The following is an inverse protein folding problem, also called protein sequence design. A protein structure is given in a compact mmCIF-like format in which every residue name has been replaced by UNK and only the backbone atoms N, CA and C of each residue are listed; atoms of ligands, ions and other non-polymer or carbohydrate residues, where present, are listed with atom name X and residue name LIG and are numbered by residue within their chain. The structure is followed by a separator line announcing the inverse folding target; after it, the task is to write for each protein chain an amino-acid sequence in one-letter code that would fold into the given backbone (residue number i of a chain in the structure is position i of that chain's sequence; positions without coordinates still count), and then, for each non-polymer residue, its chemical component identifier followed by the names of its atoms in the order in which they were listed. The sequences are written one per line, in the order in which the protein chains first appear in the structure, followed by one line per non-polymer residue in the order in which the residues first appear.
data_IF_606658301586
#
_entry.id   IF_606658301586
#
_cell.length_a   1.000
_cell.length_b   1.000
_cell.length_c   1.000
_cell.angle_alpha   90.00
_cell.angle_beta   90.00
_cell.angle_gamma   90.00
#
_symmetry.space_group_name_H-M   'P 1'
#
loop_
_entity.id
_entity.type
_entity.pdbx_description
1 polymer ?
#
# COMPACT_ATOMS: atom_id res chain seq x y z
N UNK A 1 -4.14 10.51 -12.46
CA UNK A 1 -4.33 9.85 -11.19
C UNK A 1 -2.18 9.55 -11.34
N UNK A 2 -2.17 9.51 -9.54
CA UNK A 2 -0.44 9.52 -9.32
C UNK A 2 0.27 8.79 -8.99
N UNK A 3 1.34 8.23 -8.74
CA UNK A 3 1.97 7.48 -8.41
C UNK A 3 2.26 8.18 -6.56
N UNK A 4 1.63 7.09 -5.72
CA UNK A 4 1.64 7.55 -4.52
C UNK A 4 2.07 6.49 -3.30
N UNK A 5 2.98 6.97 -2.45
CA UNK A 5 3.25 5.66 -0.78
C UNK A 5 2.22 5.57 -0.17
N UNK A 6 1.83 4.02 -0.58
CA UNK A 6 1.01 3.58 0.44
C UNK A 6 1.02 3.68 2.25
N UNK A 7 2.61 3.61 1.95
CA UNK A 7 3.15 3.77 3.70
C UNK A 7 3.77 5.34 3.50
N UNK A 8 3.17 6.96 3.57
CA UNK A 8 3.91 7.57 3.18
C UNK A 8 5.11 7.96 3.90
N UNK A 9 6.35 8.63 3.21
CA UNK A 9 7.37 8.82 3.65
C UNK A 9 7.70 9.54 5.25
N UNK A 10 6.74 10.28 5.51
CA UNK A 10 6.59 11.16 6.78
C UNK A 10 6.96 9.94 7.80
N UNK A 11 5.88 8.86 7.82
CA UNK A 11 5.77 7.92 8.50
C UNK A 11 6.96 6.68 8.93
N UNK A 12 7.33 6.35 8.28
CA UNK A 12 8.67 5.96 7.81
C UNK A 12 9.96 6.76 8.70
N UNK A 13 10.13 7.55 7.82
CA UNK A 13 11.24 8.46 8.05
C UNK A 13 12.30 8.16 9.59
N UNK A 14 11.65 7.89 10.32
CA UNK A 14 12.84 7.27 11.38
C UNK A 14 12.55 6.07 11.85
N UNK A 15 12.37 5.33 10.94
CA UNK A 15 12.69 3.87 11.52
C UNK A 15 13.01 3.46 9.77
N UNK A 16 12.87 3.62 9.04
CA UNK A 16 13.45 3.48 7.75
C UNK A 16 14.02 4.61 6.72
N UNK A 17 15.10 3.99 5.83
CA UNK A 17 15.63 5.13 4.62
C UNK A 17 14.76 5.65 3.73
N UNK A 18 14.99 6.63 2.95
CA UNK A 18 14.28 7.12 2.13
C UNK A 18 14.35 6.07 0.99
N UNK A 19 15.07 5.24 0.42
CA UNK A 19 15.20 4.02 -0.13
C UNK A 19 14.51 2.80 0.21
N UNK A 20 14.25 2.68 1.15
CA UNK A 20 13.01 1.41 1.83
C UNK A 20 12.01 2.41 1.69
N UNK A 21 11.73 3.50 1.58
CA UNK A 21 10.20 4.32 1.67
C UNK A 21 9.58 3.98 0.14
N UNK A 22 11.03 4.08 -0.57
CA UNK A 22 10.72 4.10 -2.08
C UNK A 22 10.37 3.07 -2.74
N UNK A 23 10.12 1.77 -2.23
CA UNK A 23 10.24 0.30 -2.31
C UNK A 23 8.69 0.43 -3.45
N UNK A 24 9.10 -0.13 -5.13
CA UNK A 24 7.71 -0.21 -5.93
C UNK A 24 6.68 -1.00 -4.95
N UNK A 25 6.80 -1.72 -4.05
CA UNK A 25 5.30 -2.46 -3.21
C UNK A 25 4.61 -1.75 -2.38
N UNK A 26 5.93 -0.27 -2.17
CA UNK A 26 5.42 0.46 -1.35
C UNK A 26 4.60 1.94 -2.28
N UNK A 27 3.93 1.85 -3.82
CA UNK A 27 3.64 2.32 -4.43
C UNK A 27 2.60 1.74 -5.08
N UNK A 28 1.26 3.38 -5.40
CA UNK A 28 0.51 2.69 -6.01
C UNK A 28 -0.27 3.76 -6.63
N UNK A 29 -1.19 3.47 -7.41
CA UNK A 29 -2.25 4.64 -8.49
C UNK A 29 -3.39 4.63 -7.53
N UNK A 30 -3.18 6.71 -7.13
CA UNK A 30 -3.89 7.08 -5.86
C UNK A 30 -4.77 8.51 -6.82
N UNK A 31 -6.01 8.83 -6.51
CA UNK A 31 -6.69 9.74 -6.96
C UNK A 31 -6.20 11.05 -5.61
N UNK A 32 -6.00 12.28 -6.61
CA UNK A 32 -5.85 13.67 -6.02
C UNK A 32 -6.85 13.49 -4.83
N UNK A 33 -7.46 13.24 -4.72
CA UNK A 33 -8.67 13.64 -2.88
C UNK A 33 -8.29 12.84 -2.38
N UNK A 34 -8.28 11.57 -2.62
CA UNK A 34 -7.36 10.41 -1.62
C UNK A 34 -6.19 10.73 -0.93
N UNK A 35 -5.39 10.87 -2.34
CA UNK A 35 -3.87 11.69 -1.47
C UNK A 35 -4.00 12.43 -0.23
N UNK A 36 -4.98 13.69 -1.00
CA UNK A 36 -4.91 14.70 0.50
C UNK A 36 -5.53 14.60 1.46
N UNK A 37 -6.28 12.79 1.42
CA UNK A 37 -7.30 12.58 2.70
C UNK A 37 -5.97 11.63 3.55
N UNK A 38 -4.96 10.98 2.92
CA UNK A 38 -3.76 10.24 3.39
C UNK A 38 -2.99 11.07 4.25
N UNK A 39 -2.50 12.19 3.92
CA UNK A 39 -1.29 13.29 4.32
C UNK A 39 -0.32 12.56 4.44
N UNK A 40 0.13 11.98 5.68
CA UNK A 40 1.07 11.71 6.76
C UNK A 40 0.90 10.56 7.45
N UNK A 41 -0.45 9.96 7.53
CA UNK A 41 -0.77 8.78 8.35
C UNK A 41 -0.66 7.73 7.69
N UNK A 42 -0.22 6.76 8.68
CA UNK A 42 -0.34 4.97 8.16
C UNK A 42 -1.00 4.69 7.61
N UNK A 43 -0.94 3.55 6.61
CA UNK A 43 -2.30 2.59 6.13
C UNK A 43 -3.27 2.44 7.29
N UNK A 44 -2.92 2.08 8.25
CA UNK A 44 -4.01 1.28 9.96
C UNK A 44 -4.58 2.03 10.02
N UNK A 45 -4.36 3.67 9.38
CA UNK A 45 -5.21 4.82 10.68
C UNK A 45 -6.47 5.24 9.13
N UNK A 46 -5.70 5.10 8.05
CA UNK A 46 -6.83 5.73 7.40
C UNK A 46 -7.20 4.37 6.14
N UNK A 47 -6.64 3.28 6.05
CA UNK A 47 -7.46 2.22 5.30
C UNK A 47 -9.27 2.10 5.46
N UNK A 48 -9.30 1.86 6.97
CA UNK A 48 -10.57 1.82 7.39
C UNK A 48 -11.51 3.03 6.45
N UNK A 49 -11.07 3.82 6.48
CA UNK A 49 -12.30 4.97 5.48
C UNK A 49 -11.94 5.16 4.03
N UNK A 50 -11.01 4.75 3.74
CA UNK A 50 -10.77 4.47 1.92
C UNK A 50 -12.06 2.46 2.01
N UNK A 51 -11.75 1.65 2.53
CA UNK A 51 -12.41 0.86 2.50
C UNK A 51 -13.94 0.99 2.84
N UNK A 52 -14.55 1.71 3.46
CA UNK A 52 -15.56 2.47 3.56
C UNK A 52 -16.21 2.93 2.58
N UNK A 53 -15.19 4.24 2.19
CA UNK A 53 -16.25 4.75 1.08
C UNK A 53 -15.64 3.82 0.02
N UNK A 54 -14.74 2.92 -0.36
CA UNK A 54 -14.37 2.45 -2.45
C UNK A 54 -14.48 0.83 -2.42
N UNK A 55 -14.64 0.26 -0.87
CA UNK A 55 -14.89 -1.11 -0.73
C UNK A 55 -13.48 -1.69 -1.30
N UNK A 56 -13.39 -2.55 -1.49
CA UNK A 56 -11.88 -3.92 -1.57
C UNK A 56 -11.76 -3.97 -3.01
N UNK A 57 -12.18 -3.68 -4.23
CA UNK A 57 -12.16 -4.00 -5.28
C UNK A 57 -10.60 -3.12 -5.81
N UNK A 58 -10.78 -1.64 -5.62
CA UNK A 58 -9.94 -1.12 -6.04
C UNK A 58 -8.43 -1.64 -5.09
N UNK A 59 -8.23 -1.96 -3.85
CA UNK A 59 -7.08 -2.36 -3.54
C UNK A 59 -6.84 -4.06 -4.06
N UNK A 60 -7.61 -4.69 -4.19
CA UNK A 60 -7.47 -6.17 -4.94
C UNK A 60 -6.66 -6.17 -6.10
N UNK A 61 -7.40 -4.63 -7.33
CA UNK A 61 -7.02 -4.48 -8.21
C UNK A 61 -5.82 -3.95 -8.54
N UNK A 62 -4.74 -3.66 -7.42
CA UNK A 62 -3.56 -3.39 -7.29
C UNK A 62 -2.74 -4.08 -6.03
N UNK A 63 -3.21 -5.29 -6.21
CA UNK A 63 -2.49 -6.45 -4.87
C UNK A 63 -2.11 -5.52 -3.70
N UNK A 64 -3.14 -4.39 -3.58
CA UNK A 64 -2.77 -4.12 -2.01
C UNK A 64 -3.33 -4.86 -1.02
N UNK A 65 -2.33 -5.52 0.01
CA UNK A 65 -2.90 -6.49 1.22
C UNK A 65 -3.50 -5.22 1.79
N UNK A 66 -4.42 -5.67 2.68
CA UNK A 66 -5.79 -4.87 3.70
C UNK A 66 -5.89 -5.33 4.89
N UNK A 67 -4.74 -6.59 5.41
CA UNK A 67 -4.82 -7.31 6.38
C UNK A 67 -4.64 -5.74 7.34
N UNK A 68 -4.94 -5.71 8.30
CA UNK A 68 -4.83 -4.55 9.64
C UNK A 68 -3.17 -5.09 10.26
N UNK A 69 -3.06 -6.21 10.26
CA UNK A 69 -1.58 -6.31 11.04
C UNK A 69 -0.56 -6.26 10.14
N UNK A 70 -0.52 -5.84 8.84
CA UNK A 70 0.34 -5.30 7.65
C UNK A 70 0.40 -3.85 7.79
N UNK A 71 -0.24 -3.28 8.05
CA UNK A 71 -0.79 -1.82 7.99
C UNK A 71 -0.24 -0.84 8.95
N UNK A 72 0.75 -1.25 9.70
CA UNK A 72 1.32 -0.65 11.02
C UNK A 72 2.49 -0.54 10.28
N UNK A 73 3.43 0.84 10.84
CA UNK A 73 4.88 1.06 10.61
C UNK A 73 5.81 -0.08 11.10
N UNK A 74 5.50 -0.47 12.01
CA UNK A 74 6.08 -1.96 12.64
C UNK A 74 6.09 -3.37 11.49
N UNK A 75 5.21 -3.30 11.12
CA UNK A 75 5.09 -3.98 10.19
C UNK A 75 5.17 -4.06 8.73
N UNK A 76 5.71 -2.88 8.03
CA UNK A 76 6.22 -2.83 6.68
C UNK A 76 6.93 -3.34 5.55
N UNK A 77 8.05 -4.16 6.87
CA UNK A 77 8.59 -4.94 6.05
C UNK A 77 7.86 -5.77 5.35
N UNK A 78 7.09 -6.72 6.58
CA UNK A 78 6.35 -7.75 5.89
C UNK A 78 4.94 -7.37 5.10
N UNK A 79 4.60 -6.07 5.13
CA UNK A 79 3.87 -5.39 4.07
C UNK A 79 4.34 -5.72 2.63
N UNK A 80 5.57 -5.39 2.64
CA UNK A 80 6.33 -5.44 1.02
C UNK A 80 6.32 -6.42 0.81
N UNK A 81 6.83 -7.85 1.46
CA UNK A 81 6.96 -8.80 1.21
C UNK A 81 5.31 -9.86 0.80
N UNK A 82 4.37 -9.13 1.11
CA UNK A 82 2.97 -9.60 1.12
C UNK A 82 2.65 -9.33 -0.14
N UNK A 83 2.74 -7.70 -0.30
CA UNK A 83 2.31 -7.60 -1.70
C UNK A 83 3.36 -7.68 -2.82
N UNK A 84 4.83 -7.80 -2.91
CA UNK A 84 5.41 -8.63 -3.52
C UNK A 84 4.96 -10.16 -4.35
N UNK A 85 4.21 -11.02 -2.56
CA UNK A 85 3.72 -12.36 -3.72
C UNK A 85 2.86 -12.15 -3.99
N UNK A 86 1.71 -11.49 -3.91
CA UNK A 86 0.20 -11.01 -4.08
C UNK A 86 0.61 -10.57 -5.70
N UNK A 87 1.27 -9.73 -6.01
CA UNK A 87 2.08 -9.60 -7.46
C UNK A 87 2.34 -10.56 -8.32
N UNK A 88 3.68 -11.13 -7.89
CA UNK A 88 3.65 -12.31 -8.58
C UNK A 88 2.69 -13.25 -8.64
N UNK A 89 1.47 -13.56 -7.82
CA UNK A 89 0.47 -15.02 -7.63
C UNK A 89 -0.27 -13.96 -9.06
N UNK A 90 -0.46 -13.16 -8.97
CA UNK A 90 -1.40 -12.24 -10.31
C UNK A 90 -0.75 -12.94 -11.46
N UNK A 91 0.59 -12.24 -11.53
CA UNK A 91 0.75 -12.27 -12.98
C UNK A 91 1.31 -13.73 -13.23
N UNK A 92 1.48 -14.78 -12.60
CA UNK A 92 1.49 -16.24 -12.93
C UNK A 92 -0.14 -16.45 -13.34
N UNK A 93 -0.91 -15.96 -12.51
CA UNK A 93 -2.32 -16.27 -13.30
C UNK A 93 -2.52 -16.16 -14.49
N UNK A 94 -2.47 -14.97 -14.62
CA UNK A 94 -2.40 -14.01 -15.58
C UNK A 94 -1.35 -14.78 -17.22
N UNK A 95 -0.31 -15.25 -16.91
CA UNK A 95 0.51 -16.36 -17.45
C UNK A 95 0.25 -17.53 -18.28
N UNK A 96 -1.03 -17.37 -17.11
CA UNK A 96 -1.83 -19.05 -17.25
C UNK A 96 -0.80 -20.24 -16.61
N UNK A 97 -0.36 -19.83 -15.82
CA UNK A 97 0.66 -20.73 -14.99
C UNK A 97 0.08 -20.91 -13.57
#
# INVERSE_FOLDING_TARGET
MQFHHIFPKAVLKSSYSSREADDIANLAFIGGKTNRAISDKPPVSYFPSLLEKAGQSPFAAQCIPTDPALLDVPSYKAFLTKRREVVAQRINEFLGT
#
